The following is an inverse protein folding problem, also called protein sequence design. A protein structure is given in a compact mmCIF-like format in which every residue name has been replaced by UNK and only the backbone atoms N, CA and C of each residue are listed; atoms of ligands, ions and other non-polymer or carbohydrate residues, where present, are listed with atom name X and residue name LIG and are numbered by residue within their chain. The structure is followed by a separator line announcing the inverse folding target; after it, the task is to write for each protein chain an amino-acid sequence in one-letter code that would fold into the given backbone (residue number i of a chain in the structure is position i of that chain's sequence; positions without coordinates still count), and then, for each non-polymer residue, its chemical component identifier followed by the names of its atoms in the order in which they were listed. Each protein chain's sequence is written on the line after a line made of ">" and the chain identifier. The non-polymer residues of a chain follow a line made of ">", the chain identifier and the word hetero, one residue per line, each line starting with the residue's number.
data_IF_050636901075
#
_entry.id   IF_050636901075
#
_cell.length_a   1.000
_cell.length_b   1.000
_cell.length_c   1.000
_cell.angle_alpha   90.00
_cell.angle_beta   90.00
_cell.angle_gamma   90.00
#
_symmetry.space_group_name_H-M   'P 1'
#
loop_
_entity.id
_entity.type
_entity.pdbx_description
1 polymer ?
#
# COMPACT_ATOMS: atom_id res chain seq x y z
N UNK A 1 4.28 -42.35 42.86
CA UNK A 1 4.59 -43.48 41.94
C UNK A 1 3.21 -42.92 40.71
N UNK A 2 3.38 -42.25 39.98
CA UNK A 2 2.80 -41.34 38.72
C UNK A 2 2.74 -42.89 37.79
N UNK A 3 2.35 -43.50 37.54
CA UNK A 3 1.83 -43.95 36.39
C UNK A 3 1.47 -43.60 35.05
N UNK A 4 2.36 -43.24 34.31
CA UNK A 4 2.11 -42.62 32.99
C UNK A 4 1.49 -43.80 32.53
N UNK A 5 0.44 -43.88 32.11
CA UNK A 5 -0.33 -44.98 31.18
C UNK A 5 0.39 -44.29 29.76
N UNK A 6 0.82 -45.70 29.28
CA UNK A 6 1.11 -45.38 27.72
C UNK A 6 0.42 -45.50 26.76
N UNK A 7 -0.31 -44.45 25.49
CA UNK A 7 -1.11 -43.93 25.30
C UNK A 7 -1.64 -45.57 24.22
N UNK A 8 -2.66 -46.36 24.52
CA UNK A 8 -3.14 -47.43 23.96
C UNK A 8 -2.48 -47.77 22.61
N UNK A 9 -1.88 -48.37 21.42
CA UNK A 9 -1.10 -48.97 20.43
C UNK A 9 -2.51 -48.02 19.32
N UNK A 10 -3.64 -48.27 19.51
CA UNK A 10 -4.12 -47.44 18.41
C UNK A 10 -4.71 -46.27 18.28
N UNK A 11 -4.41 -45.44 19.50
CA UNK A 11 -4.13 -44.17 19.01
C UNK A 11 -3.06 -43.68 18.30
N UNK A 12 -1.77 -44.19 18.96
CA UNK A 12 -0.42 -44.10 17.86
C UNK A 12 -0.29 -44.52 16.40
N UNK A 13 -1.59 -45.63 15.96
CA UNK A 13 -1.82 -45.88 14.46
C UNK A 13 -2.85 -45.22 13.96
N UNK A 14 -3.63 -44.52 14.61
CA UNK A 14 -4.57 -43.52 14.62
C UNK A 14 -4.12 -42.62 13.95
N UNK A 15 -3.04 -41.89 14.50
CA UNK A 15 -2.86 -40.56 14.86
C UNK A 15 -1.54 -40.51 13.46
N UNK A 16 -1.23 -41.28 12.70
CA UNK A 16 -0.27 -41.26 11.61
C UNK A 16 -1.08 -41.69 10.31
N UNK A 17 -2.21 -42.06 10.46
CA UNK A 17 -3.04 -42.53 9.77
C UNK A 17 -3.67 -41.48 8.99
N UNK A 18 -3.48 -41.68 7.19
CA UNK A 18 -4.03 -40.42 6.36
C UNK A 18 -5.58 -40.22 6.45
N UNK A 19 -5.32 -38.63 6.57
CA UNK A 19 -6.74 -37.68 6.83
C UNK A 19 -7.72 -38.30 5.58
N UNK A 20 -8.93 -38.19 5.52
CA UNK A 20 -9.98 -38.06 5.00
C UNK A 20 -10.10 -37.17 3.66
N UNK A 21 -9.40 -35.86 3.21
CA UNK A 21 -9.29 -35.05 2.19
C UNK A 21 -8.74 -36.05 1.19
N UNK A 22 -9.26 -35.54 0.15
CA UNK A 22 -9.20 -35.71 -1.06
C UNK A 22 -8.15 -34.95 -1.93
N UNK A 23 -8.80 -34.16 -2.01
CA UNK A 23 -7.63 -33.36 -2.55
C UNK A 23 -7.54 -31.87 -1.53
N UNK A 24 -6.55 -31.29 -2.01
CA UNK A 24 -5.77 -30.41 -1.16
C UNK A 24 -6.75 -28.90 -0.60
N UNK A 25 -6.66 -29.36 0.70
CA UNK A 25 -7.98 -27.86 1.46
C UNK A 25 -7.28 -27.08 2.65
N UNK A 26 -7.87 -25.65 2.25
CA UNK A 26 -7.40 -24.51 3.04
C UNK A 26 -8.40 -24.31 4.37
N UNK A 27 -7.50 -24.30 5.09
CA UNK A 27 -8.76 -24.07 6.54
C UNK A 27 -8.22 -22.86 7.56
N UNK A 28 -9.12 -21.85 7.63
CA UNK A 28 -9.30 -20.61 7.98
C UNK A 28 -9.76 -20.70 10.25
N UNK A 29 -8.41 -20.27 10.59
CA UNK A 29 -8.04 -20.67 11.89
C UNK A 29 -8.21 -19.16 12.18
N UNK A 30 -9.28 -18.47 12.87
CA UNK A 30 -9.48 -17.24 13.10
C UNK A 30 -8.91 -16.94 14.78
N UNK A 31 -8.61 -15.76 15.28
CA UNK A 31 -7.88 -15.43 16.23
C UNK A 31 -9.04 -15.76 17.79
N UNK A 32 -8.43 -16.10 18.75
CA UNK A 32 -9.52 -16.30 19.88
C UNK A 32 -10.03 -17.93 20.01
N UNK A 33 -9.94 -18.77 18.37
CA UNK A 33 -10.08 -19.90 18.14
C UNK A 33 -10.00 -20.77 19.52
N UNK A 34 -10.50 -21.69 19.73
CA UNK A 34 -10.46 -22.51 21.19
C UNK A 34 -9.90 -23.87 20.71
N UNK A 35 -8.89 -24.62 20.98
CA UNK A 35 -8.45 -26.11 20.50
C UNK A 35 -9.76 -26.68 20.07
N UNK A 36 -11.17 -26.87 21.01
CA UNK A 36 -12.15 -27.52 20.41
C UNK A 36 -12.86 -27.26 19.66
N UNK A 37 -12.97 -25.73 19.00
CA UNK A 37 -13.15 -25.24 17.85
C UNK A 37 -12.38 -25.49 16.67
N UNK A 38 -11.65 -25.57 17.00
CA UNK A 38 -10.64 -25.69 15.78
C UNK A 38 -10.65 -27.26 15.81
N UNK A 39 -10.65 -28.12 16.38
CA UNK A 39 -10.70 -29.50 16.32
C UNK A 39 -12.13 -30.09 15.06
N UNK A 40 -13.03 -29.20 15.92
CA UNK A 40 -14.46 -29.34 15.36
C UNK A 40 -14.69 -28.68 14.28
N UNK A 41 -14.20 -28.02 13.56
CA UNK A 41 -13.69 -27.04 12.43
C UNK A 41 -12.83 -27.89 11.40
N UNK A 42 -11.96 -28.80 11.99
CA UNK A 42 -10.71 -29.80 11.29
C UNK A 42 -12.02 -31.06 10.30
N UNK A 43 -12.38 -31.26 11.72
CA UNK A 43 -13.14 -32.45 11.11
C UNK A 43 -14.72 -32.13 10.04
N UNK A 44 -15.29 -30.99 10.32
CA UNK A 44 -16.31 -30.88 9.63
C UNK A 44 -15.97 -30.17 7.90
N UNK A 45 -14.46 -29.77 7.81
CA UNK A 45 -13.92 -29.64 6.73
C UNK A 45 -13.21 -30.97 5.95
N UNK A 46 -13.69 -31.57 6.69
CA UNK A 46 -12.86 -33.49 5.86
C UNK A 46 -11.08 -33.31 6.52
N UNK A 47 -10.58 -32.19 7.49
CA UNK A 47 -9.08 -31.94 7.47
C UNK A 47 -8.20 -33.81 8.02
N UNK A 48 -9.72 -33.94 9.29
CA UNK A 48 -9.37 -34.62 10.40
C UNK A 48 -10.32 -35.62 10.30
N UNK A 49 -10.08 -36.98 10.68
CA UNK A 49 -11.42 -37.72 11.01
C UNK A 49 -11.79 -37.80 12.01
N UNK A 50 -11.52 -37.45 13.23
CA UNK A 50 -11.79 -36.90 14.75
C UNK A 50 -11.41 -36.01 15.06
N UNK A 51 -12.37 -35.08 15.42
CA UNK A 51 -11.73 -34.08 16.40
C UNK A 51 -11.92 -34.60 17.98
N UNK A 52 -12.33 -35.60 18.16
CA UNK A 52 -11.99 -36.18 19.61
C UNK A 52 -10.69 -36.49 20.06
N UNK A 53 -10.38 -37.21 19.15
CA UNK A 53 -8.87 -37.77 18.88
C UNK A 53 -8.24 -36.90 19.08
N UNK A 54 -7.75 -35.54 18.06
CA UNK A 54 -7.45 -34.11 18.61
C UNK A 54 -7.55 -33.62 18.89
N UNK A 55 -8.43 -33.25 20.29
CA UNK A 55 -8.49 -32.45 21.56
C UNK A 55 -8.23 -33.27 22.47
N UNK A 56 -7.95 -34.75 22.86
CA UNK A 56 -7.35 -35.27 23.36
C UNK A 56 -5.98 -35.37 23.40
N UNK A 57 -5.28 -35.62 22.03
CA UNK A 57 -4.29 -35.01 22.03
C UNK A 57 -3.44 -33.47 22.59
N UNK A 58 -4.36 -32.99 21.66
CA UNK A 58 -3.82 -31.11 21.40
C UNK A 58 -3.70 -30.95 23.02
N UNK A 59 -5.01 -31.71 24.35
CA UNK A 59 -4.70 -31.35 25.54
C UNK A 59 -3.39 -31.75 26.45
N UNK A 60 -3.31 -33.44 26.05
CA UNK A 60 -2.22 -33.86 26.54
C UNK A 60 -1.08 -33.61 26.20
N UNK A 61 -0.68 -32.82 25.41
CA UNK A 61 1.07 -32.50 25.06
C UNK A 61 0.81 -30.41 25.19
N UNK A 62 -0.76 -30.12 25.64
CA UNK A 62 -0.87 -28.81 25.72
C UNK A 62 -0.20 -27.91 24.77
N UNK A 63 -0.77 -27.91 23.19
CA UNK A 63 -0.44 -27.62 22.78
C UNK A 63 -1.18 -26.05 22.18
N UNK A 64 -0.49 -25.52 21.77
CA UNK A 64 -0.69 -24.22 21.68
C UNK A 64 -0.78 -23.96 20.11
N UNK A 65 -1.77 -23.93 19.24
CA UNK A 65 -2.25 -23.70 18.22
C UNK A 65 -2.15 -22.10 17.79
N UNK A 66 -1.79 -22.01 16.37
CA UNK A 66 -1.13 -20.54 16.34
C UNK A 66 -2.43 -20.33 14.87
N UNK A 67 -3.25 -18.81 15.26
CA UNK A 67 -3.92 -18.62 14.01
C UNK A 67 -3.31 -18.57 12.90
N UNK A 68 -4.29 -18.73 12.13
CA UNK A 68 -3.84 -18.44 10.40
C UNK A 68 -4.59 -19.49 9.02
N UNK A 69 -3.83 -18.91 8.24
CA UNK A 69 -4.48 -19.76 6.98
C UNK A 69 -4.09 -21.11 6.82
N UNK A 70 -4.15 -21.93 6.78
CA UNK A 70 -3.35 -23.27 6.66
C UNK A 70 -3.73 -23.90 5.31
N UNK A 71 -3.21 -24.71 4.64
CA UNK A 71 -3.29 -25.08 3.13
C UNK A 71 -2.96 -27.19 3.34
N UNK A 72 -3.79 -27.94 3.42
CA UNK A 72 -3.58 -29.04 3.92
C UNK A 72 -3.28 -30.08 2.17
N UNK A 73 -2.71 -30.52 2.58
CA UNK A 73 -2.51 -31.66 0.99
C UNK A 73 -3.19 -32.72 1.57
N UNK A 74 -3.73 -33.00 0.57
CA UNK A 74 -4.67 -34.54 0.06
C UNK A 74 -4.31 -35.67 1.32
N UNK A 75 -4.66 -36.24 2.34
CA UNK A 75 -4.61 -37.60 2.97
C UNK A 75 -3.26 -36.79 4.24
N UNK A 76 -3.51 -35.49 4.49
CA UNK A 76 -2.79 -34.89 5.52
C UNK A 76 -3.10 -36.04 6.99
N UNK A 77 -1.87 -36.64 7.77
CA UNK A 77 -2.41 -37.47 8.86
C UNK A 77 -2.34 -36.20 9.95
N UNK A 78 -3.36 -36.84 11.17
CA UNK A 78 -3.51 -36.00 12.34
C UNK A 78 -1.79 -34.95 12.88
N UNK A 79 -0.65 -36.46 12.81
CA UNK A 79 0.05 -35.71 13.30
C UNK A 79 1.11 -34.24 12.21
N UNK A 80 0.83 -34.25 11.20
CA UNK A 80 1.08 -33.28 10.38
C UNK A 80 -0.07 -32.07 10.33
N UNK A 81 -0.96 -32.33 10.35
CA UNK A 81 -2.39 -30.88 11.02
C UNK A 81 -1.94 -30.61 11.91
N UNK A 82 -1.57 -31.27 13.15
CA UNK A 82 -1.14 -30.89 14.36
C UNK A 82 0.45 -30.26 14.18
N UNK A 83 0.92 -30.15 13.56
CA UNK A 83 2.54 -30.02 13.57
C UNK A 83 2.41 -28.50 12.85
N UNK A 84 1.62 -28.81 11.60
CA UNK A 84 1.35 -27.27 10.61
C UNK A 84 1.13 -26.09 11.52
N UNK A 85 -0.34 -26.93 12.24
CA UNK A 85 -1.20 -25.35 13.25
C UNK A 85 -0.11 -25.04 14.92
N UNK A 86 0.79 -26.02 14.90
CA UNK A 86 1.97 -25.99 16.28
C UNK A 86 2.61 -24.92 15.61
N UNK A 87 3.81 -25.19 14.65
CA UNK A 87 4.30 -24.22 13.81
C UNK A 87 4.07 -23.04 13.45
N UNK A 88 2.96 -22.83 13.55
CA UNK A 88 2.45 -21.65 12.04
C UNK A 88 2.60 -21.94 10.69
N UNK A 89 2.66 -23.11 10.25
CA UNK A 89 3.08 -22.68 8.71
C UNK A 89 2.15 -22.75 7.84
N UNK A 90 1.65 -21.03 8.00
CA UNK A 90 0.68 -20.71 7.48
C UNK A 90 0.83 -20.15 5.84
N UNK A 91 -0.37 -19.98 5.12
CA UNK A 91 -0.42 -19.94 4.00
C UNK A 91 -0.65 -18.03 3.67
N UNK A 92 0.11 -17.59 3.38
CA UNK A 92 0.43 -16.18 3.24
C UNK A 92 0.14 -15.55 2.00
N UNK A 93 -0.55 -14.72 1.33
CA UNK A 93 -0.33 -13.96 0.19
C UNK A 93 0.00 -12.85 -0.22
N UNK A 94 1.39 -12.33 -0.84
CA UNK A 94 2.20 -11.47 -0.77
C UNK A 94 1.33 -10.28 -1.35
N UNK A 95 1.11 -9.36 -1.03
CA UNK A 95 0.40 -7.74 -1.55
C UNK A 95 1.77 -7.00 -1.73
N UNK A 96 1.69 -6.35 -2.86
CA UNK A 96 2.92 -5.22 -3.07
C UNK A 96 2.48 -4.44 -2.99
N UNK A 97 2.94 -3.37 -2.54
CA UNK A 97 2.55 -1.44 -2.48
C UNK A 97 3.35 -1.38 -3.18
N UNK A 98 3.60 -0.57 -4.20
CA UNK A 98 4.43 0.06 -5.69
C UNK A 98 4.67 1.50 -5.48
N UNK A 99 6.12 1.99 -5.09
CA UNK A 99 5.72 3.37 -5.46
C UNK A 99 4.58 4.34 -6.16
N UNK A 100 4.84 5.27 -6.23
CA UNK A 100 3.44 6.13 -6.38
C UNK A 100 1.70 5.87 -6.61
N UNK A 101 1.67 5.08 -5.44
CA UNK A 101 0.52 4.11 -5.14
C UNK A 101 -0.49 5.53 -4.21
N UNK A 102 -1.42 5.31 -4.50
CA UNK A 102 -2.19 5.90 -3.39
C UNK A 102 -3.46 5.80 -3.06
N UNK A 103 -4.31 6.04 -2.54
CA UNK A 103 -5.14 5.42 -1.46
C UNK A 103 -6.12 4.26 -2.23
N UNK A 104 -6.42 4.36 -3.95
CA UNK A 104 -7.34 3.31 -4.63
C UNK A 104 -6.33 2.33 -4.95
N UNK A 105 -5.15 2.80 -5.43
CA UNK A 105 -4.13 1.63 -5.59
C UNK A 105 -4.36 0.75 -4.68
N UNK A 106 -3.78 0.97 -3.50
CA UNK A 106 -3.67 0.46 -1.85
C UNK A 106 -4.72 -0.50 -1.73
N UNK A 107 -6.15 -0.21 -1.98
CA UNK A 107 -7.81 -0.21 -1.72
C UNK A 107 -7.58 -1.71 -2.52
N UNK A 108 -7.59 -1.40 -3.80
CA UNK A 108 -7.59 -2.11 -4.79
C UNK A 108 -6.62 -3.48 -4.94
N UNK A 109 -5.20 -3.23 -3.95
CA UNK A 109 -4.38 -4.55 -3.22
C UNK A 109 -5.43 -5.23 -2.36
N UNK A 110 -5.35 -4.75 -1.58
CA UNK A 110 -6.08 -5.06 -0.40
C UNK A 110 -7.95 -5.85 -0.39
N UNK A 111 -8.01 -5.26 -1.35
CA UNK A 111 -9.69 -5.57 -1.53
C UNK A 111 -10.41 -6.96 -0.71
N UNK A 112 -9.28 -8.33 -1.18
CA UNK A 112 -9.69 -9.57 -0.67
C UNK A 112 -9.28 -9.96 0.53
N UNK A 113 -8.89 -8.99 1.46
CA UNK A 113 -8.43 -8.80 2.15
C UNK A 113 -9.14 -8.15 3.61
N UNK A 114 -9.58 -6.63 2.95
CA UNK A 114 -9.89 -6.01 3.94
C UNK A 114 -11.41 -5.26 3.32
N UNK A 115 -12.29 -5.15 3.96
CA UNK A 115 -13.57 -4.93 3.15
C UNK A 115 -13.52 -3.36 3.70
N UNK A 116 -14.29 -2.49 1.42
CA UNK A 116 -14.13 -1.25 1.71
C UNK A 116 -14.62 -0.28 2.46
N UNK A 117 -15.78 0.13 3.23
CA UNK A 117 -15.75 0.53 4.60
C UNK A 117 -14.60 0.47 5.67
N UNK A 118 -14.13 -0.66 5.86
CA UNK A 118 -13.17 -0.67 6.85
C UNK A 118 -12.04 0.02 6.64
N UNK A 119 -11.23 -0.31 5.27
CA UNK A 119 -10.44 0.44 4.43
C UNK A 119 -10.22 2.09 4.49
N UNK A 120 -11.69 2.36 4.00
CA UNK A 120 -11.84 4.02 4.12
C UNK A 120 -11.75 4.69 5.76
N UNK A 121 -12.02 3.85 7.07
CA UNK A 121 -12.10 3.81 7.91
C UNK A 121 -10.59 4.05 8.63
N UNK A 122 -9.66 2.64 8.37
CA UNK A 122 -8.89 2.81 8.90
C UNK A 122 -7.66 4.14 8.13
N UNK A 123 -7.76 4.25 6.28
CA UNK A 123 -7.07 4.71 5.96
C UNK A 123 -7.67 6.73 6.92
N UNK A 124 -8.46 6.49 7.16
CA UNK A 124 -8.59 8.20 7.95
C UNK A 124 -8.01 7.98 9.89
N UNK A 125 -7.44 6.91 9.98
CA UNK A 125 -7.05 6.73 11.41
C UNK A 125 -6.04 7.40 12.14
N UNK A 126 -6.19 8.37 12.80
CA UNK A 126 -5.38 9.28 13.21
C UNK A 126 -4.35 8.44 14.29
N UNK A 127 -4.33 7.38 14.85
CA UNK A 127 -3.63 6.58 15.96
C UNK A 127 -2.72 6.06 15.21
N UNK A 128 -3.21 5.43 14.07
CA UNK A 128 -2.33 5.05 12.68
C UNK A 128 -1.11 5.81 12.18
N UNK A 129 -1.94 6.95 11.87
CA UNK A 129 -0.77 8.18 11.24
C UNK A 129 0.02 8.59 12.41
N UNK A 130 0.06 8.28 13.81
CA UNK A 130 0.50 8.84 14.82
C UNK A 130 1.78 7.66 14.90
N UNK A 131 1.19 6.42 14.51
CA UNK A 131 2.24 5.40 14.65
C UNK A 131 3.14 5.47 13.30
N UNK A 132 2.40 6.19 12.33
CA UNK A 132 3.76 6.21 11.09
C UNK A 132 4.62 7.59 11.37
N UNK A 133 4.21 8.21 12.66
CA UNK A 133 4.83 9.64 13.24
C UNK A 133 4.44 10.85 12.98
N UNK A 134 3.65 10.92 12.31
CA UNK A 134 2.77 12.13 11.74
C UNK A 134 1.22 11.88 12.57
N UNK A 135 0.87 12.15 13.88
CA UNK A 135 -0.71 12.61 14.09
C UNK A 135 -1.40 13.94 14.08
N UNK A 136 -0.77 14.48 13.18
CA UNK A 136 -1.47 16.08 12.53
C UNK A 136 -2.08 15.56 11.16
N UNK A 137 -1.51 14.24 10.83
CA UNK A 137 -2.28 14.09 9.52
C UNK A 137 -3.71 13.18 9.24
N UNK A 138 -4.62 13.74 8.21
CA UNK A 138 -5.99 13.54 8.50
C UNK A 138 -6.02 12.41 7.74
N UNK A 139 -5.06 11.73 7.04
CA UNK A 139 -4.97 10.18 6.39
C UNK A 139 -3.99 9.89 6.44
N UNK A 140 -3.63 8.12 6.30
CA UNK A 140 -2.41 7.51 5.51
C UNK A 140 -1.85 7.91 4.25
N UNK A 141 -2.46 8.84 3.42
CA UNK A 141 -1.90 8.94 2.58
C UNK A 141 -0.26 9.19 2.17
N UNK A 142 0.91 8.68 1.60
CA UNK A 142 1.88 8.59 1.38
C UNK A 142 2.31 8.30 2.41
N UNK A 143 1.77 7.32 3.52
CA UNK A 143 2.77 7.25 5.49
C UNK A 143 2.67 5.53 5.02
N UNK A 144 2.05 4.75 4.26
CA UNK A 144 2.26 3.38 3.73
C UNK A 144 3.67 3.52 3.56
N UNK A 145 4.25 2.63 3.99
CA UNK A 145 5.79 2.27 2.98
C UNK A 145 5.77 1.41 1.64
N UNK A 146 6.25 1.54 1.28
CA UNK A 146 6.28 0.59 -0.41
C UNK A 146 6.81 -0.32 -0.17
N UNK A 147 6.53 -1.61 -0.24
CA UNK A 147 6.87 -3.29 0.21
C UNK A 147 6.05 -4.42 0.04
N UNK A 148 6.36 -5.24 -0.36
CA UNK A 148 5.75 -6.65 -0.33
C UNK A 148 5.50 -6.65 1.52
N UNK A 149 3.97 -6.87 1.63
CA UNK A 149 3.31 -7.79 2.50
C UNK A 149 3.27 -8.79 2.49
N UNK A 150 3.13 -9.92 3.52
CA UNK A 150 2.76 -11.10 3.58
C UNK A 150 1.64 -11.37 4.73
N UNK A 151 0.31 -11.51 4.15
CA UNK A 151 -0.98 -11.56 4.51
C UNK A 151 -1.80 -12.34 4.52
N UNK A 152 -2.52 -12.69 5.21
CA UNK A 152 -3.36 -14.44 4.95
C UNK A 152 -5.20 -13.77 5.83
N UNK A 153 -6.09 -14.53 5.37
CA UNK A 153 -7.58 -14.17 5.71
C UNK A 153 -7.96 -14.37 7.40
N UNK A 154 -6.93 -14.48 8.19
CA UNK A 154 -7.24 -14.39 9.65
C UNK A 154 -6.69 -13.69 10.36
N UNK A 155 -5.81 -12.71 9.58
CA UNK A 155 -5.39 -11.48 9.79
C UNK A 155 -6.14 -9.70 10.33
N UNK A 156 -6.40 -9.62 11.20
CA UNK A 156 -7.39 -8.44 11.63
C UNK A 156 -7.19 -7.33 10.41
N UNK A 157 -8.21 -6.61 9.86
CA UNK A 157 -7.58 -5.54 8.91
C UNK A 157 -6.36 -4.44 9.66
N UNK A 158 -6.84 -3.83 11.09
CA UNK A 158 -6.20 -3.26 11.50
C UNK A 158 -4.29 -3.61 11.63
N UNK A 159 -4.18 -5.14 11.72
CA UNK A 159 -3.18 -5.64 11.69
C UNK A 159 -2.22 -5.86 10.38
N UNK A 160 -3.03 -5.72 9.98
CA UNK A 160 -2.08 -5.45 8.46
C UNK A 160 -2.13 -3.40 8.17
N UNK A 161 -2.82 -2.82 8.33
CA UNK A 161 -2.77 -1.00 8.15
C UNK A 161 -1.06 -0.80 9.43
N UNK A 162 -1.43 -1.50 10.76
CA UNK A 162 -0.26 -1.52 11.59
C UNK A 162 0.96 -1.91 11.34
N UNK A 163 1.05 -3.11 10.41
CA UNK A 163 2.30 -3.10 9.74
C UNK A 163 2.64 -2.62 8.42
N UNK A 164 1.69 -1.70 8.11
CA UNK A 164 2.05 -0.84 7.07
C UNK A 164 2.91 0.75 7.28
N UNK A 165 2.46 1.12 8.06
CA UNK A 165 2.30 2.38 9.04
C UNK A 165 4.12 2.10 10.15
N UNK A 166 4.00 1.57 10.19
CA UNK A 166 4.62 0.93 11.67
C UNK A 166 6.27 0.56 10.60
N UNK A 167 5.92 -0.28 9.09
CA UNK A 167 7.47 -0.44 8.20
C UNK A 167 7.62 1.22 7.84
N UNK A 168 6.26 2.07 7.35
CA UNK A 168 6.97 3.58 7.25
C UNK A 168 7.86 4.09 8.51
N UNK A 169 7.35 4.29 9.09
CA UNK A 169 7.58 4.70 10.69
C UNK A 169 9.09 4.37 11.05
N UNK A 170 9.99 3.07 10.74
CA UNK A 170 11.06 2.57 10.58
C UNK A 170 12.08 2.94 9.54
N UNK A 171 11.41 2.90 8.09
CA UNK A 171 12.09 3.43 7.09
C UNK A 171 12.43 4.24 6.53
N UNK A 172 11.01 4.89 6.32
CA UNK A 172 10.75 6.31 5.76
C UNK A 172 10.57 7.52 6.30
N UNK A 173 10.20 7.32 7.53
CA UNK A 173 10.07 8.45 8.39
C UNK A 173 11.36 9.18 8.62
N UNK A 174 12.48 8.43 8.99
CA UNK A 174 13.81 8.93 9.22
C UNK A 174 14.53 9.50 8.10
N UNK A 175 14.07 9.02 7.07
CA UNK A 175 14.77 9.57 5.68
C UNK A 175 14.12 11.16 5.39
N UNK A 176 13.02 11.44 5.93
CA UNK A 176 12.48 12.95 5.63
C UNK A 176 12.90 14.22 6.48
N UNK A 177 13.93 13.90 7.35
CA UNK A 177 15.07 14.59 8.25
C UNK A 177 16.17 15.26 7.54
N UNK A 178 16.19 16.75 8.24
CA UNK A 178 17.17 17.55 7.48
C UNK A 178 17.42 18.40 6.30
N UNK A 179 16.24 18.34 5.89
CA UNK A 179 15.63 18.97 4.17
C UNK A 179 15.16 20.36 4.47
N UNK A 180 14.77 21.16 3.70
CA UNK A 180 14.72 22.06 3.99
C UNK A 180 13.08 22.97 4.15
N UNK A 181 12.31 21.62 4.07
CA UNK A 181 10.92 22.03 4.27
C UNK A 181 11.21 20.92 5.47
N UNK A 182 9.76 21.06 6.75
CA UNK A 182 9.62 20.17 7.77
C UNK A 182 9.24 19.25 7.11
N UNK A 183 9.12 17.58 8.12
CA UNK A 183 9.11 16.05 7.61
C UNK A 183 8.22 15.64 6.12
N UNK A 184 6.58 16.68 7.49
CA UNK A 184 5.53 16.03 6.62
C UNK A 184 5.58 17.19 5.05
N UNK A 185 6.04 17.92 5.09
CA UNK A 185 5.76 19.41 4.01
C UNK A 185 6.75 18.44 2.93
N UNK A 186 7.75 18.06 3.42
CA UNK A 186 8.88 16.92 2.27
C UNK A 186 8.26 15.97 1.60
N UNK A 187 7.22 15.66 2.88
CA UNK A 187 6.79 14.59 2.02
C UNK A 187 5.51 14.43 1.09
N UNK A 188 4.93 15.52 1.55
CA UNK A 188 3.97 16.06 0.56
C UNK A 188 4.47 16.72 -0.98
N UNK A 189 5.81 17.44 -0.85
CA UNK A 189 6.42 17.76 -1.91
C UNK A 189 7.16 16.60 -2.39
N UNK A 190 7.61 15.39 -2.27
CA UNK A 190 8.18 14.60 -2.64
C UNK A 190 7.05 13.48 -3.28
N UNK A 191 5.79 13.89 -2.79
CA UNK A 191 4.53 12.90 -3.54
C UNK A 191 4.26 14.15 -4.80
N UNK A 192 4.21 14.95 -4.69
CA UNK A 192 4.09 16.00 -5.90
C UNK A 192 5.13 15.48 -6.98
N UNK A 193 6.47 15.59 -6.94
CA UNK A 193 7.23 15.30 -7.59
C UNK A 193 7.25 13.65 -8.60
N UNK A 194 6.79 13.34 -7.29
CA UNK A 194 6.71 11.48 -7.99
C UNK A 194 5.32 11.19 -9.11
N UNK A 195 4.36 12.36 -9.35
CA UNK A 195 3.30 12.52 -9.83
C UNK A 195 3.75 13.29 -10.99
N UNK A 196 4.59 13.72 -11.38
CA UNK A 196 4.77 14.49 -12.37
C UNK A 196 5.77 14.15 -13.57
N UNK A 197 6.49 13.03 -13.05
CA UNK A 197 8.01 12.94 -13.46
C UNK A 197 8.49 11.11 -12.99
N UNK A 198 8.49 10.68 -14.40
CA UNK A 198 9.03 9.54 -14.01
C UNK A 198 10.32 9.59 -14.55
N UNK A 199 11.15 10.40 -14.32
CA UNK A 199 12.67 10.80 -14.68
C UNK A 199 13.45 10.82 -13.61
N UNK A 200 13.88 10.32 -13.15
CA UNK A 200 14.88 10.46 -11.73
C UNK A 200 15.79 11.93 -11.66
N UNK A 201 16.55 12.08 -12.67
CA UNK A 201 17.25 12.92 -12.80
C UNK A 201 16.44 14.06 -13.11
N UNK A 202 15.16 14.43 -13.50
CA UNK A 202 14.13 15.21 -13.25
C UNK A 202 13.58 16.34 -12.26
N UNK A 203 13.69 14.68 -11.47
CA UNK A 203 13.50 15.51 -9.85
C UNK A 203 13.90 16.30 -8.80
N UNK A 204 15.07 16.10 -8.99
CA UNK A 204 16.09 17.88 -8.38
C UNK A 204 15.09 19.17 -8.62
N UNK A 205 15.45 19.12 -9.87
CA UNK A 205 14.63 19.87 -11.02
C UNK A 205 13.16 20.56 -11.16
N UNK A 206 12.47 19.40 -11.07
CA UNK A 206 10.80 19.95 -10.64
C UNK A 206 10.70 19.86 -9.05
N UNK A 207 11.43 19.56 -8.35
CA UNK A 207 11.39 19.99 -6.83
C UNK A 207 11.53 21.55 -6.38
N UNK A 208 13.07 21.97 -6.86
CA UNK A 208 13.29 23.35 -7.48
C UNK A 208 12.37 24.19 -7.70
N UNK A 209 11.37 23.79 -8.92
CA UNK A 209 10.20 24.82 -9.28
C UNK A 209 9.41 24.99 -8.34
N UNK A 210 9.00 24.39 -7.42
CA UNK A 210 7.98 24.04 -6.54
C UNK A 210 8.38 25.03 -5.30
N UNK A 211 9.51 24.30 -5.22
CA UNK A 211 10.10 25.03 -3.78
C UNK A 211 10.19 26.28 -3.76
N UNK A 212 10.78 26.90 -4.59
CA UNK A 212 10.89 28.55 -5.82
C UNK A 212 9.36 28.89 -5.55
N UNK A 213 8.54 27.96 -6.09
CA UNK A 213 6.96 28.98 -5.97
C UNK A 213 6.20 28.80 -4.80
N UNK A 214 7.06 28.08 -3.49
CA UNK A 214 6.43 28.11 -2.36
C UNK A 214 6.81 29.40 -1.40
N UNK A 215 8.20 29.39 -1.73
CA UNK A 215 9.41 30.50 -1.12
C UNK A 215 8.04 32.14 -2.05
N UNK A 216 7.63 32.17 -2.65
CA UNK A 216 7.59 33.55 -3.59
C UNK A 216 5.92 33.34 -3.56
N UNK A 217 5.25 32.14 -2.67
CA UNK A 217 3.83 32.54 -2.57
C UNK A 217 2.55 32.56 -3.87
N UNK A 218 3.80 31.74 -4.94
CA UNK A 218 3.18 31.14 -5.88
C UNK A 218 2.40 30.10 -5.82
N UNK A 219 1.24 30.06 -6.71
CA UNK A 219 0.00 28.88 -6.62
C UNK A 219 1.65 27.61 -7.88
N UNK A 220 1.04 26.97 -6.78
CA UNK A 220 2.05 25.15 -7.29
C UNK A 220 1.44 24.74 -9.01
N UNK A 221 0.16 24.82 -9.14
CA UNK A 221 -0.51 24.27 -10.36
C UNK A 221 0.05 23.19 -11.03
N UNK A 222 0.13 22.02 -10.12
CA UNK A 222 0.34 20.47 -10.00
C UNK A 222 -1.04 19.63 -10.48
N UNK A 223 -0.58 19.54 -12.03
CA UNK A 223 -1.31 18.92 -12.77
C UNK A 223 -2.21 17.38 -12.01
N UNK A 224 -1.24 16.84 -11.35
CA UNK A 224 -2.12 15.57 -10.35
C UNK A 224 -2.93 15.89 -9.17
N UNK A 225 -2.28 17.53 -8.67
CA UNK A 225 -3.41 17.88 -7.61
C UNK A 225 -4.62 17.94 -7.58
N UNK A 226 -4.81 18.55 -9.27
CA UNK A 226 -6.68 18.79 -9.74
C UNK A 226 -7.02 17.18 -10.03
N UNK A 227 -6.32 16.43 -10.63
CA UNK A 227 -6.82 14.82 -10.65
C UNK A 227 -6.76 14.27 -9.31
N UNK A 228 -6.12 14.69 -8.14
CA UNK A 228 -6.83 14.11 -6.81
C UNK A 228 -7.44 14.10 -6.28
N UNK A 229 -7.84 15.60 -6.96
CA UNK A 229 -9.49 16.07 -6.15
C UNK A 229 -10.20 15.94 -6.69
N UNK A 230 -10.08 15.63 -7.45
CA UNK A 230 -11.13 15.21 -9.11
C UNK A 230 -11.97 13.75 -8.22
N UNK A 231 -10.84 13.06 -7.83
CA UNK A 231 -10.92 11.53 -6.97
C UNK A 231 -11.25 11.08 -6.05
N UNK A 232 -11.35 12.61 -5.25
CA UNK A 232 -11.95 12.56 -3.42
C UNK A 232 -13.06 13.25 -4.04
N UNK A 233 -13.30 13.88 -4.48
CA UNK A 233 -14.55 14.41 -5.25
C UNK A 233 -16.09 13.34 -5.82
N UNK A 234 -15.15 11.76 -5.55
CA UNK A 234 -16.44 10.98 -5.98
C UNK A 234 -15.77 10.70 -7.71
N UNK A 235 -15.52 11.38 -8.72
CA UNK A 235 -15.10 11.16 -9.71
C UNK A 235 -14.04 10.35 -10.04
N UNK A 236 -13.80 8.73 -9.79
CA UNK A 236 -13.04 8.07 -9.95
C UNK A 236 -12.57 7.53 -11.62
N UNK A 237 -12.73 8.56 -12.75
CA UNK A 237 -11.95 8.27 -13.62
C UNK A 237 -10.30 8.59 -13.41
N UNK A 238 -9.55 7.08 -13.60
CA UNK A 238 -8.74 7.03 -13.29
C UNK A 238 -7.28 7.70 -15.17
N UNK A 239 -8.18 8.95 -15.59
CA UNK A 239 -7.61 9.61 -16.30
C UNK A 239 -6.53 10.41 -16.49
N UNK A 240 -5.71 10.81 -17.13
CA UNK A 240 -5.19 11.90 -17.14
C UNK A 240 -6.10 13.62 -16.60
N UNK A 241 -5.40 14.42 -16.26
CA UNK A 241 -6.01 15.60 -15.65
C UNK A 241 -6.72 16.18 -17.04
N UNK A 242 -8.07 16.35 -16.77
CA UNK A 242 -9.30 17.15 -17.57
C UNK A 242 -9.16 18.87 -16.94
N UNK A 243 -9.59 19.42 -18.40
CA UNK A 243 -9.73 20.58 -18.16
C UNK A 243 -9.92 21.27 -17.03
N UNK A 244 -11.63 20.63 -17.06
CA UNK A 244 -12.63 21.03 -15.60
C UNK A 244 -12.05 20.75 -14.45
N UNK A 245 -11.03 19.94 -14.47
CA UNK A 245 -10.31 19.70 -12.86
C UNK A 245 -9.79 20.92 -12.77
N UNK A 246 -9.08 21.99 -13.59
CA UNK A 246 -8.03 22.69 -13.11
C UNK A 246 -9.13 24.11 -12.17
N UNK A 247 -10.32 23.92 -12.85
CA UNK A 247 -11.12 24.90 -11.81
C UNK A 247 -12.18 24.24 -10.77
N UNK A 248 -11.67 23.00 -10.56
CA UNK A 248 -12.30 22.52 -9.20
C UNK A 248 -12.15 22.72 -7.92
N UNK A 249 -13.39 23.64 -7.69
CA UNK A 249 -12.91 23.80 -6.15
C UNK A 249 -12.75 23.04 -4.82
N UNK A 250 -11.62 22.44 -4.91
CA UNK A 250 -10.83 21.36 -3.74
C UNK A 250 -9.47 22.01 -3.09
N UNK A 251 -9.48 21.85 -1.47
CA UNK A 251 -8.37 22.09 -0.70
C UNK A 251 -7.01 21.74 -1.49
N UNK A 252 -6.99 20.30 -2.84
CA UNK A 252 -6.15 19.78 -3.27
C UNK A 252 -5.73 20.55 -4.40
N UNK A 253 -6.23 21.50 -5.13
CA UNK A 253 -6.45 21.74 -6.23
C UNK A 253 -5.26 23.26 -6.34
N UNK A 254 -3.96 22.59 -6.36
CA UNK A 254 -2.82 23.75 -6.37
C UNK A 254 -3.03 25.15 -7.65
N UNK A 255 -4.46 24.58 -8.38
CA UNK A 255 -4.39 25.48 -9.13
C UNK A 255 -4.78 26.89 -8.55
N UNK A 256 -5.75 26.79 -7.77
CA UNK A 256 -6.82 27.43 -7.36
C UNK A 256 -6.40 27.98 -5.46
N UNK A 257 -5.62 26.93 -5.33
CA UNK A 257 -5.03 27.12 -3.43
C UNK A 257 -3.57 27.74 -3.60
N UNK A 258 -2.91 28.16 -2.74
CA UNK A 258 -2.01 28.40 -3.04
C UNK A 258 -1.04 27.63 -1.37
N UNK A 259 0.12 26.99 -1.59
CA UNK A 259 0.88 26.20 -1.11
C UNK A 259 0.64 24.60 -1.46
N UNK A 260 1.51 23.86 -0.51
CA UNK A 260 0.94 22.90 -0.37
C UNK A 260 -0.28 21.85 -0.49
N UNK A 261 -0.51 20.85 -0.86
CA UNK A 261 -2.26 20.67 -0.47
C UNK A 261 -2.14 19.59 0.94
N UNK A 262 -3.22 19.37 1.28
CA UNK A 262 -3.36 18.68 2.84
C UNK A 262 -2.41 17.65 3.33
N UNK A 263 -1.93 16.46 2.33
CA UNK A 263 -1.94 15.33 2.66
C UNK A 263 -0.96 15.27 0.89
N UNK A 264 0.01 14.63 1.29
CA UNK A 264 0.54 13.64 -0.16
C UNK A 264 -0.67 12.98 -1.08
N UNK A 265 -0.49 13.13 -1.89
CA UNK A 265 -1.38 12.21 -3.04
C UNK A 265 -0.86 11.04 -3.48
N UNK A 266 0.57 10.36 -3.10
CA UNK A 266 0.95 9.11 -3.29
C UNK A 266 2.00 8.67 -2.70
N UNK A 267 3.00 7.66 -2.48
CA UNK A 267 4.11 7.10 -1.81
C UNK A 267 4.59 7.55 -2.64
N UNK A 268 5.89 8.68 -2.56
CA UNK A 268 6.76 8.71 -2.96
C UNK A 268 8.17 7.66 -2.99
N UNK A 269 9.00 7.89 -3.68
CA UNK A 269 10.31 6.97 -3.91
C UNK A 269 11.69 7.79 -3.29
N UNK A 270 12.29 6.99 -3.21
CA UNK A 270 12.82 7.40 -1.94
C UNK A 270 14.23 8.44 -2.71
N UNK A 271 14.20 8.44 -4.56
CA UNK A 271 14.73 10.01 -5.31
C UNK A 271 13.96 11.13 -5.31
N UNK A 272 12.27 10.33 -5.37
CA UNK A 272 11.68 11.68 -4.77
C UNK A 272 11.85 12.09 -3.97
N UNK A 273 11.81 11.81 -2.47
CA UNK A 273 11.92 12.09 -1.05
C UNK A 273 13.44 12.98 -0.96
N UNK A 274 14.62 12.11 -1.29
CA UNK A 274 15.85 13.12 -1.49
C UNK A 274 15.60 14.51 -2.17
N UNK A 275 15.09 14.60 -3.64
CA UNK A 275 15.12 16.03 -4.38
C UNK A 275 14.11 16.62 -3.60
N UNK A 276 13.11 16.24 -2.65
CA UNK A 276 12.28 17.43 -2.09
C UNK A 276 13.11 17.71 -0.99
N UNK A 277 14.12 16.69 0.08
CA UNK A 277 15.13 17.48 0.86
C UNK A 277 16.04 18.75 0.21
N UNK A 278 16.47 18.27 -0.78
CA UNK A 278 17.81 19.10 -1.36
C UNK A 278 16.97 19.87 -3.24
N UNK A 279 15.76 21.03 -3.10
CA UNK A 279 15.36 21.01 -4.57
C UNK A 279 16.53 21.48 -4.99
N UNK A 280 16.56 21.39 -6.22
CA UNK A 280 17.42 21.91 -7.56
C UNK A 280 17.64 22.81 -7.39
N UNK A 281 18.84 23.69 -7.72
CA UNK A 281 19.24 25.28 -7.66
C UNK A 281 18.80 25.62 -9.21
N UNK A 282 18.49 26.72 -9.18
CA UNK A 282 18.42 27.18 -10.68
C UNK A 282 17.49 28.52 -10.21
N UNK A 283 17.13 29.13 -11.33
CA UNK A 283 16.30 30.59 -11.64
C UNK A 283 14.25 30.02 -12.27
N UNK A 284 14.06 28.27 -12.44
CA UNK A 284 13.03 27.86 -13.39
C UNK A 284 11.82 28.08 -12.28
N UNK A 285 11.07 28.74 -12.84
CA UNK A 285 9.48 28.53 -12.09
C UNK A 285 8.78 28.10 -13.06
N UNK A 286 8.57 27.20 -14.10
CA UNK A 286 7.75 26.51 -15.09
C UNK A 286 8.71 25.64 -15.39
N UNK A 287 7.99 24.43 -16.04
CA UNK A 287 8.01 23.75 -16.75
C UNK A 287 6.57 22.95 -17.43
N UNK A 288 7.00 22.21 -18.80
CA UNK A 288 5.93 21.31 -19.69
C UNK A 288 6.48 20.55 -20.35
N UNK A 289 5.40 19.51 -19.81
CA UNK A 289 6.19 18.23 -20.74
C UNK A 289 6.77 18.30 -22.40
N UNK A 290 7.91 17.52 -23.01
CA UNK A 290 8.06 18.02 -24.18
C UNK A 290 7.00 17.19 -25.16
N UNK A 291 6.46 16.27 -24.74
CA UNK A 291 5.71 15.01 -25.35
C UNK A 291 6.26 14.46 -26.40
N UNK A 292 7.89 13.94 -25.88
CA UNK A 292 8.72 12.96 -26.38
C UNK A 292 9.45 12.04 -25.56
N UNK A 293 8.94 12.28 -23.93
CA UNK A 293 9.66 11.82 -22.97
C UNK A 293 10.39 13.30 -21.92
N UNK A 294 10.25 13.47 -20.72
CA UNK A 294 10.61 14.87 -19.69
C UNK A 294 9.93 15.90 -19.82
N UNK A 295 10.70 16.90 -19.65
CA UNK A 295 9.85 18.40 -19.82
C UNK A 295 10.66 19.54 -20.38
N UNK A 296 10.64 20.41 -20.35
CA UNK A 296 11.03 21.20 -21.11
C UNK A 296 10.73 22.82 -19.61
N UNK A 297 11.92 23.18 -19.02
CA UNK A 297 11.91 23.48 -17.89
C UNK A 297 12.06 25.53 -18.40
N UNK A 298 11.00 26.77 -18.16
CA UNK A 298 11.65 28.05 -18.03
C UNK A 298 11.75 28.97 -16.89
N UNK A 299 12.30 29.95 -17.33
CA UNK A 299 12.36 31.16 -15.64
C UNK A 299 11.10 32.13 -16.01
N UNK A 300 10.87 32.15 -17.24
CA UNK A 300 9.70 33.73 -17.29
C UNK A 300 8.53 32.55 -17.73
N UNK A 301 6.92 33.08 -17.69
CA UNK A 301 5.78 32.66 -18.56
C UNK A 301 5.76 33.10 -19.91
N UNK A 302 6.83 34.04 -20.58
CA UNK A 302 6.84 33.91 -22.13
C UNK A 302 7.53 32.90 -22.73
N UNK A 303 8.82 32.45 -22.03
CA UNK A 303 9.56 31.46 -22.30
C UNK A 303 8.61 29.63 -21.92
N UNK A 304 7.89 30.07 -21.21
CA UNK A 304 6.84 28.97 -20.87
C UNK A 304 6.20 28.41 -21.96
N UNK A 305 4.95 29.46 -22.15
CA UNK A 305 4.29 29.85 -23.06
C UNK A 305 5.23 29.69 -24.41
N UNK A 306 6.23 29.53 -25.10
CA UNK A 306 7.12 28.90 -26.29
C UNK A 306 6.91 27.85 -26.06
N UNK A 307 7.26 27.27 -24.75
CA UNK A 307 7.28 25.65 -24.29
C UNK A 307 6.35 24.76 -24.98
N UNK A 308 5.12 25.62 -24.01
CA UNK A 308 3.87 25.24 -24.62
C UNK A 308 3.24 24.42 -25.89
N UNK A 309 3.87 25.69 -26.57
CA UNK A 309 3.23 25.79 -28.06
C UNK A 309 4.18 25.04 -28.96
N UNK A 310 5.45 24.44 -28.28
CA UNK A 310 6.30 23.46 -29.08
C UNK A 310 5.85 22.48 -28.48
N UNK A 311 5.38 21.95 -27.46
CA UNK A 311 4.35 20.92 -26.52
C UNK A 311 3.07 20.34 -27.79
N UNK A 312 2.76 21.84 -27.63
CA UNK A 312 1.51 21.23 -28.93
C UNK A 312 1.39 20.80 -30.37
N UNK A 313 3.13 21.60 -30.82
CA UNK A 313 2.93 21.35 -32.25
C UNK A 313 3.64 19.82 -32.11
N UNK A 314 4.06 18.95 -31.08
CA UNK A 314 4.81 17.88 -31.12
C UNK A 314 3.66 17.10 -31.19
N UNK A 315 2.27 16.72 -30.32
CA UNK A 315 1.69 16.15 -29.77
C UNK A 315 0.69 16.34 -31.15
N UNK A 316 0.37 17.46 -31.94
CA UNK A 316 -0.62 17.67 -33.04
C UNK A 316 0.17 16.48 -34.15
N UNK A 317 1.66 16.58 -34.08
CA UNK A 317 2.46 15.75 -35.46
C UNK A 317 2.45 14.02 -34.60
N UNK A 318 2.45 13.69 -33.88
CA UNK A 318 2.19 12.36 -33.23
C UNK A 318 1.02 12.12 -33.57
N UNK A 319 0.03 12.82 -33.62
CA UNK A 319 -1.26 12.45 -34.13
C UNK A 319 -1.81 12.42 -35.26
N UNK A 320 -0.69 12.87 -36.14
CA UNK A 320 -0.91 12.78 -37.87
C UNK A 320 -0.43 11.31 -38.21
N UNK A 321 0.66 11.44 -37.34
CA UNK A 321 1.73 10.09 -37.84
C UNK A 321 0.82 8.72 -37.38
N UNK A 322 -0.13 8.80 -36.19
CA UNK A 322 -0.57 7.61 -35.83
C UNK A 322 -1.84 7.61 -37.09
N UNK A 323 -2.61 8.54 -37.53
CA UNK A 323 -3.51 8.47 -38.24
C UNK A 323 -3.12 7.44 -39.88
N UNK A 324 -1.92 8.00 -39.90
CA UNK A 324 -1.53 7.73 -41.04
C UNK A 324 -0.88 6.30 -41.12
N UNK A 325 -0.95 5.86 -40.18
CA UNK A 325 -0.56 4.38 -39.74
C UNK A 325 -1.83 3.01 -39.82
N UNK A 326 -2.74 3.70 -39.63
CA UNK A 326 -4.04 3.29 -39.80
C UNK A 326 -5.33 3.25 -40.65
#
# INVERSE_FOLDING_TARGET
>A
MVLLALPPLWTLWSWKRSGPLVMQGTVLIRKGATVDQIADQLEKEGVIRSASLFKLWARARHLKLIRGEYTFDSQASLSEVARKLRRGEIHFTNIVIPYAAHAWIVQSRLKDFVPEEVFWKLWKSRNLAATAGFPEAPSLEGLVAPATYRVHHAMEPEEIFLAMVETFGRSVRPTLEGGVLPPYQTLILASLAEKETNLPEELPRVTGVYARRLRMGMRLQCDPTSQYARWLSGDLRFTAPLYEDLARRHSFNTYLVAGLPPTPIAIPSPAAIEAAKHPGPGPDLYFVATGTGGHRFARTLAEHNRNVALYRMEIARQTRQKKEKV
#
